data_IF_832497256902
#
_entry.id   IF_832497256902
#
_cell.length_a   1.000
_cell.length_b   1.000
_cell.length_c   1.000
_cell.angle_alpha   90.00
_cell.angle_beta   90.00
_cell.angle_gamma   90.00
#
_symmetry.space_group_name_H-M   'P 1'
#
loop_
_entity.id
_entity.type
_entity.pdbx_description
1 polymer ?
#
# COMPACT_ATOMS: atom_id res chain seq x y z
N UNK A 1 -13.58 14.31 -2.62
CA UNK A 1 -13.97 12.58 -2.66
C UNK A 1 -13.49 12.38 -3.94
N UNK A 2 -11.89 12.41 -4.22
CA UNK A 2 -11.38 11.40 -5.50
C UNK A 2 -12.70 10.07 -5.65
N UNK A 3 -12.47 9.74 -6.93
CA UNK A 3 -13.32 9.09 -7.49
C UNK A 3 -12.62 7.52 -7.10
N UNK A 4 -13.25 6.88 -6.30
CA UNK A 4 -12.72 5.16 -6.13
C UNK A 4 -12.50 4.74 -7.63
N UNK A 5 -11.34 3.92 -7.96
CA UNK A 5 -11.08 3.28 -8.88
C UNK A 5 -12.31 2.40 -9.73
N UNK A 6 -12.75 3.24 -10.63
CA UNK A 6 -14.20 2.88 -11.36
C UNK A 6 -14.13 1.51 -12.38
N UNK A 7 -13.06 1.25 -12.48
CA UNK A 7 -12.73 -0.23 -13.15
C UNK A 7 -12.88 -1.33 -11.94
N UNK A 8 -13.26 -2.06 -12.66
CA UNK A 8 -13.54 -3.87 -12.14
C UNK A 8 -12.49 -4.32 -11.77
N UNK A 9 -12.17 -4.72 -10.19
CA UNK A 9 -11.21 -5.85 -10.13
C UNK A 9 -11.35 -7.05 -11.38
N UNK A 10 -9.99 -6.72 -11.65
CA UNK A 10 -9.83 -8.01 -12.42
C UNK A 10 -8.50 -8.72 -11.65
N UNK A 11 -9.23 -10.21 -11.94
CA UNK A 11 -8.32 -11.17 -11.37
C UNK A 11 -7.44 -11.82 -13.09
N UNK A 12 -6.39 -10.85 -13.45
CA UNK A 12 -5.06 -11.53 -13.76
C UNK A 12 -4.43 -12.41 -12.99
N UNK A 13 -4.38 -13.96 -13.80
CA UNK A 13 -3.45 -14.18 -12.70
C UNK A 13 -2.02 -14.01 -12.97
N UNK A 14 -1.36 -13.34 -14.25
CA UNK A 14 0.17 -12.89 -14.04
C UNK A 14 0.51 -11.57 -13.33
N UNK A 15 -0.63 -10.85 -13.32
CA UNK A 15 -0.31 -9.62 -12.48
C UNK A 15 -0.85 -9.97 -10.94
N UNK A 16 -1.76 -10.62 -10.45
CA UNK A 16 -1.66 -11.39 -9.12
C UNK A 16 -0.06 -11.89 -8.64
N UNK A 17 0.13 -12.93 -9.85
CA UNK A 17 1.78 -13.71 -9.18
C UNK A 17 2.48 -12.14 -8.82
N UNK A 18 2.90 -11.29 -9.78
CA UNK A 18 3.69 -10.16 -9.63
C UNK A 18 3.13 -9.29 -8.16
N UNK A 19 2.13 -9.24 -7.80
CA UNK A 19 1.61 -8.58 -6.67
C UNK A 19 2.02 -9.26 -5.41
N UNK A 20 1.63 -10.89 -5.41
CA UNK A 20 2.24 -11.58 -3.98
C UNK A 20 3.92 -11.47 -4.49
N UNK A 21 4.71 -11.96 -5.36
CA UNK A 21 5.89 -11.65 -5.19
C UNK A 21 6.89 -10.26 -4.72
N UNK A 22 5.61 -9.21 -5.32
CA UNK A 22 6.22 -7.72 -4.46
C UNK A 22 5.81 -7.65 -2.96
N UNK A 23 4.27 -7.85 -2.44
CA UNK A 23 4.29 -8.38 -1.27
C UNK A 23 4.80 -9.32 0.19
N UNK A 24 5.20 -9.72 -0.86
CA UNK A 24 6.32 -11.17 0.12
C UNK A 24 7.76 -10.83 -0.09
N UNK A 25 8.40 -10.06 -0.83
CA UNK A 25 9.72 -9.59 -0.47
C UNK A 25 9.62 -7.75 -0.02
N UNK A 26 8.45 -7.23 -0.22
CA UNK A 26 8.54 -6.33 0.96
C UNK A 26 8.00 -6.30 2.68
N UNK A 27 8.09 -7.33 3.04
CA UNK A 27 7.44 -8.28 3.97
C UNK A 27 6.18 -7.70 4.39
N UNK A 28 5.45 -7.17 3.83
CA UNK A 28 4.08 -6.54 4.21
C UNK A 28 3.28 -7.65 4.52
N UNK A 29 3.16 -7.80 5.55
CA UNK A 29 2.85 -8.86 6.68
C UNK A 29 2.33 -8.70 8.02
N UNK A 30 1.33 -9.37 8.83
CA UNK A 30 0.89 -8.20 9.73
C UNK A 30 1.78 -8.29 10.64
N UNK A 31 2.60 -9.21 10.80
CA UNK A 31 4.24 -8.75 11.88
C UNK A 31 5.06 -7.69 11.55
N UNK A 32 5.18 -8.23 9.95
CA UNK A 32 6.43 -6.85 8.99
C UNK A 32 5.58 -5.27 9.58
N UNK A 33 4.60 -5.47 9.16
CA UNK A 33 3.66 -4.14 9.78
C UNK A 33 4.14 -3.36 10.99
N UNK A 34 3.38 -4.62 12.06
CA UNK A 34 3.56 -4.55 13.68
C UNK A 34 5.01 -3.56 13.71
N UNK A 35 6.15 -4.44 13.18
CA UNK A 35 7.40 -3.64 12.75
C UNK A 35 7.59 -2.57 12.63
N UNK A 36 6.99 -2.59 11.23
CA UNK A 36 7.14 -1.19 11.42
C UNK A 36 6.55 -0.24 11.92
N UNK A 37 5.24 -0.09 12.31
CA UNK A 37 4.43 1.15 13.19
C UNK A 37 5.12 1.08 14.60
N UNK A 38 6.02 -0.33 15.22
CA UNK A 38 6.09 -0.41 16.50
C UNK A 38 4.84 -0.27 17.58
N UNK A 39 5.33 -0.47 19.18
CA UNK A 39 3.89 -1.11 19.62
C UNK A 39 2.89 0.31 19.87
N UNK A 40 3.05 1.34 19.91
CA UNK A 40 2.62 2.34 20.21
C UNK A 40 1.32 2.59 18.55
N UNK A 41 1.82 2.69 17.81
CA UNK A 41 1.42 2.97 16.92
C UNK A 41 0.33 2.32 15.59
N UNK A 42 0.77 0.74 16.54
CA UNK A 42 0.15 -0.63 16.00
C UNK A 42 -1.16 -0.16 17.12
N UNK A 43 -1.31 -0.54 18.24
CA UNK A 43 -2.13 0.03 19.04
C UNK A 43 -3.23 0.94 19.24
N UNK A 44 -2.15 1.98 18.77
CA UNK A 44 -3.15 3.29 18.08
C UNK A 44 -4.35 2.96 17.20
N UNK A 45 -3.67 2.26 16.48
CA UNK A 45 -4.53 2.09 14.99
C UNK A 45 -5.55 0.70 14.96
N UNK A 46 -5.69 0.23 15.83
CA UNK A 46 -6.25 -1.24 16.42
C UNK A 46 -7.65 -0.30 17.27
N UNK A 47 -7.28 0.74 17.45
CA UNK A 47 -8.58 1.67 18.16
C UNK A 47 -8.76 2.77 17.17
N UNK A 48 -8.69 2.64 16.12
CA UNK A 48 -9.29 3.33 14.84
C UNK A 48 -8.28 4.76 14.83
N UNK A 49 -7.02 4.32 16.06
CA UNK A 49 -6.44 6.27 15.49
C UNK A 49 -5.65 6.15 14.49
N UNK A 50 -5.45 6.75 13.24
CA UNK A 50 -4.48 6.28 12.41
C UNK A 50 -2.97 7.33 12.55
N UNK A 51 -3.01 8.93 13.17
CA UNK A 51 -2.68 9.92 13.22
C UNK A 51 -0.84 9.10 13.59
N UNK A 52 -0.99 8.34 14.55
CA UNK A 52 0.96 7.83 15.18
C UNK A 52 0.86 6.56 13.42
N UNK A 53 -0.35 6.05 13.43
CA UNK A 53 0.84 5.31 11.96
C UNK A 53 1.29 5.82 10.79
N UNK A 54 0.18 7.03 10.27
CA UNK A 54 0.67 8.21 9.24
C UNK A 54 2.04 8.80 9.95
N UNK A 55 2.44 9.34 10.73
CA UNK A 55 3.80 9.44 11.36
C UNK A 55 4.72 8.69 11.36
N UNK A 56 4.79 7.54 11.55
CA UNK A 56 5.82 6.24 11.57
C UNK A 56 5.98 5.51 10.31
N UNK A 57 4.97 5.79 9.52
CA UNK A 57 5.04 5.42 7.72
C UNK A 57 5.53 6.90 7.14
N UNK A 58 5.74 7.99 7.49
CA UNK A 58 6.27 9.13 6.78
C UNK A 58 7.85 8.90 5.78
N UNK A 59 8.42 8.14 6.06
CA UNK A 59 9.30 7.72 5.30
C UNK A 59 9.28 7.21 3.35
N UNK A 60 10.18 7.02 3.34
CA UNK A 60 10.33 6.59 1.70
C UNK A 60 10.49 5.04 1.26
N UNK A 61 10.47 3.99 2.58
CA UNK A 61 10.38 2.76 2.45
C UNK A 61 9.60 2.26 2.39
N UNK A 62 9.71 0.97 0.95
CA UNK A 62 8.52 0.14 -0.12
C UNK A 62 7.31 -0.38 1.28
N UNK A 63 7.61 -0.68 2.34
CA UNK A 63 6.95 -1.52 3.29
C UNK A 63 5.83 0.17 3.64
N UNK A 64 6.21 0.82 4.02
CA UNK A 64 5.73 1.88 4.63
C UNK A 64 4.52 2.41 2.96
N UNK A 65 5.31 2.48 1.95
CA UNK A 65 4.42 3.29 1.15
C UNK A 65 2.83 2.26 1.01
N UNK A 66 3.38 1.06 0.64
CA UNK A 66 2.08 -0.29 0.86
C UNK A 66 0.66 0.16 2.13
N UNK A 67 1.35 0.34 3.29
CA UNK A 67 0.68 0.82 4.83
C UNK A 67 0.04 1.80 4.72
N UNK A 68 0.48 2.38 3.66
CA UNK A 68 -0.10 4.26 3.75
C UNK A 68 -0.80 3.99 2.70
N UNK A 69 -1.09 3.46 1.46
CA UNK A 69 -1.89 2.91 0.31
C UNK A 69 -3.11 1.58 1.16
N UNK A 70 -2.86 1.07 1.43
CA UNK A 70 -3.65 -0.45 1.39
C UNK A 70 -4.47 -0.45 3.15
N UNK A 71 -3.48 0.12 3.83
CA UNK A 71 -4.00 0.08 5.23
C UNK A 71 -4.75 1.41 5.74
N UNK A 72 -3.63 2.48 5.52
CA UNK A 72 -4.62 4.07 5.68
C UNK A 72 -5.18 4.65 4.69
N UNK A 73 -5.08 4.03 3.46
CA UNK A 73 -5.95 4.20 2.69
C UNK A 73 -5.49 5.90 1.67
N UNK A 74 -4.62 6.32 2.39
CA UNK A 74 -4.02 7.78 1.96
C UNK A 74 -3.16 7.81 0.62
N UNK A 75 -3.02 8.76 0.17
CA UNK A 75 -2.33 8.85 -1.40
C UNK A 75 -0.66 8.87 -1.17
N UNK A 76 -0.15 8.25 -1.78
CA UNK A 76 1.02 7.94 -1.93
C UNK A 76 2.11 8.84 -3.62
N UNK A 77 3.10 9.45 -3.30
CA UNK A 77 4.18 9.36 -4.44
C UNK A 77 4.09 7.97 -5.59
N UNK A 78 3.22 7.80 -6.62
CA UNK A 78 3.79 6.99 -7.93
C UNK A 78 5.20 6.75 -7.70
N UNK A 79 6.06 7.18 -7.52
CA UNK A 79 7.71 7.03 -7.58
C UNK A 79 7.69 5.77 -6.21
N UNK A 80 7.05 6.21 -4.93
CA UNK A 80 7.14 5.29 -3.84
C UNK A 80 6.88 4.09 -3.71
N UNK A 81 5.39 3.89 -4.89
CA UNK A 81 4.70 2.68 -5.13
C UNK A 81 5.21 1.80 -5.75
N UNK A 82 5.64 2.52 -6.71
CA UNK A 82 6.47 1.74 -7.99
C UNK A 82 7.91 1.06 -7.62
N UNK A 83 8.93 1.60 -6.22
CA UNK A 83 9.60 0.93 -5.59
C UNK A 83 8.89 -0.08 -4.64
N UNK A 84 7.85 0.15 -4.11
CA UNK A 84 7.02 -1.35 -3.48
C UNK A 84 6.84 -2.16 -4.10
N UNK A 85 6.39 -1.84 -5.34
CA UNK A 85 5.70 -2.93 -6.08
C UNK A 85 6.70 -3.39 -8.06
N UNK A 86 7.95 -3.49 -7.05
CA UNK A 86 9.10 -3.45 -8.57
C UNK A 86 9.10 -3.99 -9.66
N UNK A 87 8.05 -5.65 -9.20
CA UNK A 87 7.75 -6.51 -10.26
C UNK A 87 6.09 -5.98 -11.29
N UNK A 88 4.93 -5.73 -10.45
CA UNK A 88 3.76 -5.33 -10.58
C UNK A 88 3.21 -4.18 -11.44
N UNK A 89 4.43 -3.15 -10.54
CA UNK A 89 4.49 -1.53 -11.22
C UNK A 89 3.31 -1.10 -10.83
N UNK A 90 3.39 0.50 -10.86
CA UNK A 90 1.82 1.30 -10.84
C UNK A 90 1.00 0.73 -11.80
N UNK A 91 1.13 0.28 -13.11
CA UNK A 91 0.63 0.38 -14.33
C UNK A 91 -0.31 -1.52 -13.93
N UNK A 92 0.50 -2.23 -13.63
CA UNK A 92 -0.41 -3.31 -13.24
C UNK A 92 -1.15 -3.15 -12.04
N UNK A 93 -0.75 -2.73 -10.73
CA UNK A 93 -1.67 -2.13 -9.69
C UNK A 93 -2.86 -0.93 -9.80
N UNK A 94 -3.00 -0.55 -10.79
CA UNK A 94 -3.85 0.24 -11.70
C UNK A 94 -5.05 -0.96 -12.38
N UNK A 95 -4.36 -1.45 -13.63
CA UNK A 95 -5.29 -2.64 -14.31
C UNK A 95 -5.77 -3.77 -13.09
N UNK A 96 -5.45 -4.21 -12.03
CA UNK A 96 -5.91 -4.96 -11.07
C UNK A 96 -6.74 -4.30 -10.49
N UNK A 97 -6.89 -2.44 -10.56
CA UNK A 97 -8.03 -1.98 -10.01
C UNK A 97 -7.70 -1.53 -8.44
N UNK A 98 -6.60 -1.65 -7.76
CA UNK A 98 -6.06 -1.47 -6.69
C UNK A 98 -5.69 0.09 -6.54
N UNK A 99 -5.34 0.67 -7.28
CA UNK A 99 -5.00 2.18 -7.29
C UNK A 99 -5.49 2.78 -8.55
N UNK A 100 -5.34 4.32 -8.24
CA UNK A 100 -6.02 5.04 -9.52
C UNK A 100 -5.17 6.11 -9.24
N UNK A 101 -4.96 7.03 -10.03
CA UNK A 101 -3.83 8.42 -10.37
C UNK A 101 -5.23 9.28 -8.98
N UNK A 102 -4.47 9.82 -8.27
CA UNK A 102 -5.07 11.21 -8.02
C UNK A 102 -5.42 12.43 -8.53
N UNK A 103 -6.23 12.70 -8.78
CA UNK A 103 -5.96 14.00 -9.66
C UNK A 103 -5.81 14.43 -11.08
N UNK A 104 -7.09 14.93 -11.67
CA UNK A 104 -6.86 14.96 -12.90
C UNK A 104 -6.63 16.53 -13.17
#
# INVERSE_FOLDING_TARGET
MDAAPTEPLTADPALVAALRADLAASGFTVPGVEELLGPVASAALHREEPVPALLATAGDEPRAALVRAFVLGVPVPAAHLARALPTLGVPGAERLGLVAAAGA
#
